data_IF_481214287121
#
_entry.id   IF_481214287121
#
_cell.length_a   1.000
_cell.length_b   1.000
_cell.length_c   1.000
_cell.angle_alpha   90.00
_cell.angle_beta   90.00
_cell.angle_gamma   90.00
#
_symmetry.space_group_name_H-M   'P 1'
#
loop_
_entity.id
_entity.type
_entity.pdbx_description
1 polymer ?
#
# COMPACT_ATOMS: atom_id res chain seq x y z
N UNK A 1 10.74 22.75 -7.17
CA UNK A 1 9.42 21.43 -7.33
C UNK A 1 8.95 21.69 -8.36
N UNK A 2 9.04 20.75 -9.84
CA UNK A 2 8.62 20.42 -10.93
C UNK A 2 7.24 19.99 -10.89
N UNK A 3 6.06 20.74 -11.03
CA UNK A 3 5.16 20.39 -10.82
C UNK A 3 4.38 19.11 -11.91
N UNK A 4 5.35 19.83 -12.68
CA UNK A 4 4.89 19.26 -14.31
C UNK A 4 5.39 17.63 -14.65
N UNK A 5 5.94 17.53 -13.80
CA UNK A 5 6.40 15.93 -13.56
C UNK A 5 5.30 14.87 -13.29
N UNK A 6 4.17 15.18 -12.20
CA UNK A 6 4.18 14.35 -11.39
C UNK A 6 2.37 14.38 -12.37
N UNK A 7 2.10 15.02 -13.34
CA UNK A 7 1.11 14.86 -14.23
C UNK A 7 0.85 13.42 -15.19
N UNK A 8 2.10 12.81 -15.43
CA UNK A 8 2.42 11.96 -16.13
C UNK A 8 1.65 10.36 -15.78
N UNK A 9 1.37 10.07 -14.87
CA UNK A 9 0.35 8.96 -14.52
C UNK A 9 -0.44 9.21 -13.78
N UNK A 10 -1.78 8.40 -13.83
CA UNK A 10 -3.17 8.79 -12.80
C UNK A 10 -2.92 7.46 -11.82
N UNK A 11 -3.65 7.91 -10.53
CA UNK A 11 -3.81 6.77 -9.65
C UNK A 11 -4.28 5.58 -10.52
N UNK A 12 -5.27 5.71 -11.20
CA UNK A 12 -6.27 4.68 -12.40
C UNK A 12 -4.72 3.58 -13.10
N UNK A 13 -4.20 4.49 -13.77
CA UNK A 13 -3.25 3.71 -14.71
C UNK A 13 -1.73 3.48 -14.00
N UNK A 14 -1.55 3.31 -12.59
CA UNK A 14 -0.74 3.38 -11.67
C UNK A 14 -0.66 1.42 -11.24
N UNK A 15 -2.43 1.96 -10.42
CA UNK A 15 -3.61 0.67 -10.31
C UNK A 15 -3.14 -0.44 -11.18
N UNK A 16 -3.72 0.10 -12.50
CA UNK A 16 -3.34 -1.02 -13.41
C UNK A 16 -2.29 -1.92 -14.22
N UNK A 17 -1.12 -0.97 -13.68
CA UNK A 17 0.20 -0.98 -13.93
C UNK A 17 0.48 -2.06 -12.71
N UNK A 18 0.20 -1.87 -11.49
CA UNK A 18 0.87 -3.11 -10.45
C UNK A 18 0.12 -4.38 -10.65
N UNK A 19 -1.30 -4.31 -11.43
CA UNK A 19 -2.62 -5.40 -11.47
C UNK A 19 -1.47 -5.92 -12.83
N UNK A 20 -1.55 -5.90 -14.04
CA UNK A 20 -0.87 -5.77 -14.99
C UNK A 20 0.99 -6.84 -14.64
N UNK A 21 1.46 -6.26 -14.14
CA UNK A 21 3.05 -6.48 -13.68
C UNK A 21 3.05 -7.48 -12.71
N UNK A 22 2.21 -8.20 -11.69
CA UNK A 22 1.66 -8.56 -10.69
C UNK A 22 1.18 -10.24 -11.09
N UNK A 23 -0.03 -9.59 -11.83
CA UNK A 23 -0.68 -11.30 -13.15
C UNK A 23 0.67 -11.71 -13.76
N UNK A 24 1.53 -10.54 -14.69
CA UNK A 24 2.30 -11.74 -15.61
C UNK A 24 3.35 -12.39 -14.64
N UNK A 25 3.98 -12.50 -13.36
CA UNK A 25 5.33 -12.29 -12.47
C UNK A 25 4.95 -13.77 -11.83
N UNK A 26 3.12 -13.46 -11.05
CA UNK A 26 2.52 -14.38 -10.73
C UNK A 26 1.35 -14.62 -10.75
N UNK A 27 0.75 -15.62 -11.78
CA UNK A 27 -0.92 -15.02 -12.10
C UNK A 27 -1.13 -16.23 -11.41
N UNK A 28 -1.17 -17.51 -11.38
CA UNK A 28 -2.00 -18.43 -10.29
C UNK A 28 -2.19 -17.74 -8.71
N UNK A 29 -0.85 -16.74 -8.02
CA UNK A 29 -1.27 -16.23 -7.09
C UNK A 29 -1.92 -15.33 -6.97
N UNK A 30 -2.22 -14.60 -8.54
CA UNK A 30 -3.30 -13.76 -7.82
C UNK A 30 -4.75 -14.19 -8.21
N UNK A 31 -4.85 -14.62 -8.73
CA UNK A 31 -6.18 -15.87 -9.07
C UNK A 31 -6.28 -16.42 -7.26
N UNK A 32 -6.03 -17.27 -7.43
CA UNK A 32 -5.91 -17.49 -5.54
C UNK A 32 -6.28 -16.70 -4.87
N UNK A 33 -5.50 -15.11 -4.10
CA UNK A 33 -5.75 -14.10 -3.89
C UNK A 33 -7.32 -13.86 -3.77
N UNK A 34 -7.36 -13.89 -5.20
CA UNK A 34 -9.01 -13.44 -5.41
C UNK A 34 -10.22 -14.59 -5.35
N UNK A 35 -9.65 -15.48 -5.40
CA UNK A 35 -10.81 -16.92 -5.04
C UNK A 35 -10.91 -16.68 -3.47
N UNK A 36 -9.55 -16.57 -2.47
CA UNK A 36 -9.76 -16.79 -1.47
C UNK A 36 -10.33 -15.39 -0.33
N UNK A 37 -10.30 -15.03 -1.35
CA UNK A 37 -11.01 -13.35 -0.67
C UNK A 37 -12.41 -13.51 -0.89
N UNK A 38 -12.98 -13.82 -2.53
CA UNK A 38 -14.40 -13.95 -2.60
C UNK A 38 -15.00 -15.72 -1.38
N UNK A 39 -14.59 -16.48 -1.98
CA UNK A 39 -14.64 -17.70 -1.01
C UNK A 39 -14.56 -17.58 1.14
N UNK A 40 -13.79 -16.77 1.21
CA UNK A 40 -13.54 -15.98 2.68
C UNK A 40 -15.07 -14.88 2.64
N UNK A 41 -15.56 -14.17 2.23
CA UNK A 41 -16.68 -13.39 2.58
C UNK A 41 -17.92 -13.77 2.03
N UNK A 42 -18.12 -14.85 1.11
CA UNK A 42 -19.35 -15.11 0.33
C UNK A 42 -19.76 -15.92 1.56
N UNK A 43 -19.02 -17.37 2.08
CA UNK A 43 -18.90 -18.37 2.50
C UNK A 43 -19.32 -17.53 3.99
N UNK A 44 -18.91 -16.97 4.17
CA UNK A 44 -19.09 -16.20 5.66
C UNK A 44 -20.21 -14.92 5.42
N UNK A 45 -20.81 -14.73 4.69
CA UNK A 45 -22.14 -14.60 4.14
C UNK A 45 -23.33 -15.20 4.45
N UNK A 46 -23.04 -16.58 3.83
CA UNK A 46 -23.70 -17.58 4.19
C UNK A 46 -24.20 -18.50 5.48
N UNK A 47 -22.91 -18.43 6.23
CA UNK A 47 -22.64 -18.36 7.48
C UNK A 47 -23.46 -18.39 8.40
N UNK A 48 -23.64 -16.42 8.51
CA UNK A 48 -23.87 -15.93 9.57
C UNK A 48 -25.24 -14.74 9.16
N UNK A 49 -25.43 -14.96 7.87
CA UNK A 49 -26.39 -14.23 7.74
C UNK A 49 -27.99 -15.40 7.43
N UNK A 50 -27.33 -16.33 5.75
CA UNK A 50 -28.65 -17.30 5.51
C UNK A 50 -28.81 -18.72 6.13
N UNK A 51 -27.43 -18.99 6.71
CA UNK A 51 -27.97 -20.40 8.13
C UNK A 51 -28.35 -19.72 9.12
N UNK A 52 -28.11 -18.70 9.67
CA UNK A 52 -28.77 -18.99 10.91
C UNK A 52 -30.23 -17.99 10.52
N UNK A 53 -30.49 -17.05 9.76
CA UNK A 53 -31.97 -17.08 8.85
C UNK A 53 -33.24 -18.72 8.92
N UNK A 54 -32.48 -19.28 8.24
CA UNK A 54 -32.92 -20.59 8.01
C UNK A 54 -33.02 -21.41 8.94
N UNK A 55 -32.16 -21.78 10.33
CA UNK A 55 -32.35 -21.90 11.65
C UNK A 55 -33.18 -21.64 12.15
N UNK A 56 -33.47 -20.42 12.25
CA UNK A 56 -34.55 -19.56 12.94
C UNK A 56 -36.26 -20.30 11.95
N UNK A 57 -36.54 -19.86 11.11
CA UNK A 57 -37.18 -20.33 10.01
C UNK A 57 -37.83 -21.79 9.98
N UNK A 58 -36.85 -22.94 10.01
CA UNK A 58 -37.29 -24.33 10.64
C UNK A 58 -37.89 -24.08 12.28
N UNK A 59 -36.74 -23.25 12.81
CA UNK A 59 -37.60 -23.71 14.07
C UNK A 59 -39.36 -23.05 14.08
N UNK A 60 -39.24 -21.78 13.96
CA UNK A 60 -40.67 -21.30 13.57
C UNK A 60 -41.71 -22.08 13.00
N UNK A 61 -41.73 -22.51 12.26
CA UNK A 61 -42.27 -23.52 11.06
C UNK A 61 -42.21 -24.68 11.43
N UNK A 62 -41.25 -25.34 12.95
CA UNK A 62 -41.71 -26.53 13.79
C UNK A 62 -41.08 -27.70 12.47
N UNK A 63 -40.26 -27.67 11.63
CA UNK A 63 -39.78 -28.44 10.40
C UNK A 63 -38.77 -29.59 11.21
N UNK A 64 -38.77 -30.40 10.65
CA UNK A 64 -37.66 -31.45 11.62
C UNK A 64 -36.48 -31.39 11.37
N UNK A 65 -35.31 -31.97 11.84
CA UNK A 65 -34.03 -32.10 11.89
C UNK A 65 -33.21 -32.37 10.89
N UNK A 66 -33.97 -33.11 9.89
CA UNK A 66 -33.40 -33.43 8.86
C UNK A 66 -33.71 -32.25 7.85
N UNK A 67 -34.48 -31.25 7.76
CA UNK A 67 -34.62 -30.62 7.16
C UNK A 67 -33.58 -28.98 7.64
N UNK A 68 -33.25 -29.08 9.16
CA UNK A 68 -32.04 -28.04 9.44
C UNK A 68 -30.86 -28.60 8.51
N UNK A 69 -30.29 -30.03 8.78
CA UNK A 69 -29.13 -30.60 8.39
C UNK A 69 -28.83 -30.19 7.02
N UNK A 70 -30.25 -30.67 6.01
CA UNK A 70 -30.10 -30.24 4.52
C UNK A 70 -29.02 -29.20 4.42
N UNK A 71 -28.96 -28.13 4.75
CA UNK A 71 -28.73 -26.65 4.29
C UNK A 71 -27.52 -26.31 5.26
N UNK A 72 -27.60 -27.41 6.90
CA UNK A 72 -26.75 -26.87 7.63
C UNK A 72 -25.15 -27.60 7.14
N UNK A 73 -25.11 -28.95 6.48
CA UNK A 73 -24.10 -30.03 6.14
C UNK A 73 -23.58 -29.38 4.42
N UNK A 74 -24.43 -28.57 3.80
CA UNK A 74 -23.39 -27.84 2.90
C UNK A 74 -22.82 -26.52 2.80
N UNK A 75 -23.18 -25.78 3.81
CA UNK A 75 -22.72 -24.91 4.48
C UNK A 75 -21.19 -24.96 5.68
N UNK A 76 -21.65 -26.13 6.09
CA UNK A 76 -20.42 -26.81 6.92
C UNK A 76 -19.06 -26.80 6.35
N UNK A 77 -19.77 -28.20 5.23
CA UNK A 77 -18.56 -28.17 4.11
C UNK A 77 -17.88 -26.97 3.49
N UNK A 78 -19.00 -26.21 2.87
CA UNK A 78 -18.58 -24.62 2.39
C UNK A 78 -17.33 -23.87 3.22
N UNK A 79 -17.61 -23.87 4.85
CA UNK A 79 -16.71 -22.97 5.68
C UNK A 79 -15.36 -24.20 6.04
N UNK A 80 -15.56 -25.63 6.18
CA UNK A 80 -14.40 -26.27 5.70
C UNK A 80 -13.49 -26.49 4.58
N UNK A 81 -13.62 -25.99 3.94
CA UNK A 81 -13.46 -25.90 2.28
C UNK A 81 -12.83 -24.25 2.49
N UNK A 82 -13.22 -23.77 2.77
CA UNK A 82 -12.76 -22.56 3.17
C UNK A 82 -11.46 -21.53 4.11
N UNK A 83 -11.79 -22.72 5.33
CA UNK A 83 -10.55 -23.12 6.53
C UNK A 83 -9.62 -23.47 5.89
N UNK A 84 -10.06 -24.80 4.94
CA UNK A 84 -8.59 -25.87 4.45
C UNK A 84 -7.93 -24.61 3.65
N UNK A 85 -8.12 -24.32 2.34
CA UNK A 85 -7.89 -23.28 1.59
C UNK A 85 -7.24 -21.81 2.39
N UNK A 86 -8.10 -21.04 2.65
CA UNK A 86 -7.15 -20.53 3.84
C UNK A 86 -6.03 -20.85 4.36
N UNK A 87 -5.72 -21.91 5.29
CA UNK A 87 -4.85 -22.30 5.86
C UNK A 87 -3.41 -22.40 4.74
N UNK A 88 -3.73 -23.53 3.16
CA UNK A 88 -2.81 -23.95 2.53
C UNK A 88 -2.33 -22.82 1.66
N UNK A 89 -3.51 -21.55 1.35
CA UNK A 89 -2.98 -20.43 1.07
C UNK A 89 -1.94 -19.42 1.89
N UNK A 90 -2.18 -19.40 3.59
CA UNK A 90 -1.76 -18.06 3.75
C UNK A 90 0.04 -19.04 4.59
N UNK A 91 -0.05 -20.35 4.49
CA UNK A 91 0.69 -21.05 5.42
C UNK A 91 2.00 -21.36 4.03
N UNK A 92 1.28 -21.79 2.60
CA UNK A 92 2.22 -21.52 1.85
C UNK A 92 2.30 -21.21 0.34
N UNK A 93 1.08 -21.07 0.00
CA UNK A 93 1.12 -20.50 -1.27
C UNK A 93 1.43 -18.91 -1.15
N UNK A 94 1.19 -18.10 -0.63
CA UNK A 94 1.17 -16.88 -0.65
C UNK A 94 2.38 -16.43 0.18
N UNK A 95 3.20 -16.69 1.05
CA UNK A 95 4.41 -16.30 1.31
C UNK A 95 5.62 -16.73 0.30
N UNK A 96 5.33 -18.25 -0.06
CA UNK A 96 6.10 -18.30 -1.57
C UNK A 96 6.07 -17.48 -3.07
N UNK A 97 4.80 -17.32 -2.96
CA UNK A 97 4.64 -16.21 -4.00
C UNK A 97 4.98 -15.17 -3.93
N UNK A 98 5.23 -14.05 -2.80
CA UNK A 98 5.38 -12.85 -1.95
C UNK A 98 6.93 -12.92 -2.79
N UNK A 99 7.97 -13.64 -1.98
CA UNK A 99 8.97 -13.76 -2.02
C UNK A 99 9.35 -14.32 -3.66
N UNK A 100 8.83 -14.90 -4.35
CA UNK A 100 8.99 -14.62 -5.76
C UNK A 100 8.42 -13.30 -6.69
N UNK A 101 7.68 -12.69 -6.04
CA UNK A 101 7.08 -11.27 -6.79
C UNK A 101 8.44 -10.04 -6.37
N UNK A 102 8.68 -9.92 -4.89
CA UNK A 102 10.13 -8.85 -4.54
C UNK A 102 11.18 -9.74 -5.29
N UNK A 103 11.30 -10.66 -5.60
CA UNK A 103 12.63 -11.38 -5.87
C UNK A 103 12.73 -10.70 -7.50
N UNK A 104 12.17 -11.24 -8.14
CA UNK A 104 11.68 -10.64 -10.02
C UNK A 104 11.44 -9.00 -9.99
N UNK A 105 11.01 -8.53 -8.80
CA UNK A 105 11.06 -6.78 -9.17
C UNK A 105 12.18 -6.29 -8.79
N UNK A 106 13.14 -6.43 -7.41
CA UNK A 106 14.50 -6.18 -7.31
C UNK A 106 14.59 -6.68 -8.76
N UNK A 107 15.13 -7.84 -8.99
CA UNK A 107 16.08 -7.94 -10.25
C UNK A 107 16.18 -7.27 -11.21
N UNK A 108 14.92 -6.93 -11.86
CA UNK A 108 14.91 -5.39 -12.73
C UNK A 108 15.26 -4.22 -12.15
N UNK A 109 14.73 -4.33 -10.93
CA UNK A 109 15.33 -2.80 -10.52
C UNK A 109 16.78 -2.60 -10.78
N UNK A 110 17.43 -3.67 -10.27
CA UNK A 110 18.77 -4.08 -10.73
C UNK A 110 19.59 -4.06 -11.77
N UNK A 111 18.35 -4.60 -12.81
CA UNK A 111 19.10 -4.66 -14.02
C UNK A 111 18.97 -2.85 -14.79
N UNK A 112 17.68 -2.36 -14.42
CA UNK A 112 17.28 -0.89 -14.57
C UNK A 112 18.67 -0.26 -13.94
N UNK A 113 18.94 -0.55 -12.91
CA UNK A 113 19.81 0.42 -12.04
C UNK A 113 21.75 0.05 -13.01
N UNK A 114 21.99 -1.30 -13.34
CA UNK A 114 23.03 -1.34 -13.54
C UNK A 114 22.79 -0.83 -15.33
N UNK A 115 22.06 -0.68 -15.69
CA UNK A 115 21.62 0.14 -17.31
C UNK A 115 22.40 1.49 -16.91
N UNK A 116 21.73 2.17 -16.18
CA UNK A 116 22.30 4.10 -16.02
C UNK A 116 23.57 4.23 -15.91
N UNK A 117 23.96 5.33 -16.81
CA UNK A 117 25.24 6.13 -16.58
C UNK A 117 25.55 6.36 -15.11
N UNK A 118 26.39 6.61 -14.57
CA UNK A 118 27.09 7.32 -13.55
C UNK A 118 26.43 8.45 -12.61
N UNK A 119 26.32 9.60 -13.73
CA UNK A 119 26.00 10.77 -14.22
C UNK A 119 24.74 11.07 -13.12
N UNK A 120 23.92 9.85 -13.61
CA UNK A 120 22.59 10.07 -12.14
C UNK A 120 22.49 9.33 -11.36
N UNK A 121 23.36 9.15 -10.80
CA UNK A 121 23.69 9.08 -9.26
C UNK A 121 24.39 10.05 -8.48
N UNK A 122 24.58 10.91 -9.35
CA UNK A 122 25.21 12.14 -9.10
C UNK A 122 23.80 12.82 -8.85
N UNK A 123 22.95 12.98 -9.26
CA UNK A 123 21.61 13.73 -9.06
C UNK A 123 20.81 12.82 -7.52
N UNK A 124 20.78 13.92 -6.50
CA UNK A 124 20.39 13.84 -5.30
C UNK A 124 18.61 13.27 -5.36
N UNK A 125 17.78 14.00 -6.94
CA UNK A 125 16.61 13.57 -6.64
C UNK A 125 16.29 12.27 -7.57
N UNK A 126 17.09 12.19 -7.97
CA UNK A 126 17.07 10.79 -8.52
C UNK A 126 17.35 9.67 -7.42
N UNK A 127 18.92 9.97 -7.24
CA UNK A 127 19.03 8.94 -6.09
C UNK A 127 18.04 8.63 -4.72
N UNK A 128 17.47 10.12 -4.26
CA UNK A 128 16.11 9.80 -3.55
C UNK A 128 15.07 9.07 -3.75
N UNK A 129 14.94 8.59 -5.61
CA UNK A 129 13.39 8.01 -5.92
C UNK A 129 13.89 6.71 -6.10
N UNK A 130 15.47 6.30 -6.32
CA UNK A 130 16.13 4.80 -6.64
C UNK A 130 16.03 4.29 -5.17
N UNK A 131 16.18 4.69 -4.42
CA UNK A 131 16.13 4.66 -3.13
C UNK A 131 15.05 3.64 -2.33
N UNK A 132 13.95 5.01 -2.89
CA UNK A 132 12.74 4.73 -2.57
C UNK A 132 11.96 3.43 -3.34
N UNK A 133 12.43 3.73 -4.55
CA UNK A 133 11.83 2.62 -5.37
C UNK A 133 12.09 1.12 -4.86
N UNK A 134 13.50 0.98 -4.16
CA UNK A 134 14.40 -0.27 -4.34
C UNK A 134 13.59 -0.76 -2.57
N UNK A 135 13.40 0.15 -2.07
CA UNK A 135 12.98 -0.41 -0.53
C UNK A 135 10.96 -0.30 -0.46
N UNK A 136 10.73 0.35 -1.29
CA UNK A 136 8.85 0.39 -1.06
C UNK A 136 8.51 0.28 -1.75
N UNK A 137 8.51 0.02 -2.91
CA UNK A 137 7.53 -0.32 -4.42
C UNK A 137 7.36 -1.96 -4.57
N UNK A 138 7.99 -2.89 -3.97
CA UNK A 138 7.54 -3.99 -3.74
C UNK A 138 6.04 -4.07 -3.13
N UNK A 139 6.30 -4.23 -1.62
CA UNK A 139 5.06 -3.55 -0.57
C UNK A 139 4.16 -3.28 -1.35
N UNK A 140 4.15 -1.61 -2.24
CA UNK A 140 3.13 -1.03 -2.61
C UNK A 140 2.72 -1.46 -4.12
N UNK A 141 3.15 -2.46 -5.02
CA UNK A 141 2.20 -3.10 -6.07
C UNK A 141 1.59 -4.33 -5.53
N UNK A 142 2.24 -5.18 -4.21
CA UNK A 142 0.84 -6.33 -3.83
C UNK A 142 -0.04 -5.56 -3.32
N UNK A 143 0.69 -3.89 -2.36
CA UNK A 143 -1.16 -3.85 -1.51
C UNK A 143 -1.96 -3.30 -2.33
N UNK A 144 -1.64 -2.14 -3.83
CA UNK A 144 -1.96 -2.24 -4.49
C UNK A 144 -3.35 -3.21 -5.07
N UNK A 145 -2.89 -4.20 -5.58
CA UNK A 145 -3.36 -5.53 -6.08
C UNK A 145 -4.63 -5.87 -4.91
N UNK A 146 -3.85 -6.33 -3.59
CA UNK A 146 -5.22 -6.69 -2.75
C UNK A 146 -5.97 -5.76 -2.71
N UNK A 147 -5.91 -4.36 -2.41
CA UNK A 147 -7.19 -3.52 -2.61
C UNK A 147 -8.17 -3.57 -3.39
N UNK A 148 -7.83 -3.48 -4.77
CA UNK A 148 -8.26 -3.90 -5.78
C UNK A 148 -9.36 -5.57 -5.49
N UNK A 149 -8.75 -6.14 -5.33
CA UNK A 149 -9.40 -7.35 -4.66
C UNK A 149 -10.56 -7.21 -3.33
N UNK A 150 -9.80 -6.62 -2.42
CA UNK A 150 -10.67 -6.42 -1.23
C UNK A 150 -12.01 -5.17 -2.15
N UNK A 151 -12.13 -4.55 -3.00
CA UNK A 151 -13.04 -3.60 -3.18
C UNK A 151 -13.79 -4.72 -3.83
N UNK A 152 -13.72 -5.36 -5.18
CA UNK A 152 -13.98 -6.37 -5.95
C UNK A 152 -15.26 -7.63 -4.81
N UNK A 153 -14.78 -7.95 -4.12
CA UNK A 153 -15.38 -8.58 -2.78
C UNK A 153 -16.05 -8.12 -2.61
N UNK A 154 -15.11 -7.33 -2.04
CA UNK A 154 -16.88 -6.14 -1.09
C UNK A 154 -18.16 -5.52 -2.16
N UNK A 155 -17.69 -5.51 -3.34
CA UNK A 155 -18.67 -5.20 -4.15
C UNK A 155 -19.70 -5.88 -4.00
N UNK A 156 -18.89 -7.61 -4.39
CA UNK A 156 -19.53 -8.61 -4.91
C UNK A 156 -20.36 -8.55 -3.83
N UNK A 157 -20.22 -8.95 -2.46
CA UNK A 157 -20.69 -9.11 -1.50
C UNK A 157 -21.85 -8.50 -0.79
N UNK A 158 -21.55 -7.29 -1.12
CA UNK A 158 -22.63 -6.04 -0.86
C UNK A 158 -23.92 -5.96 -1.85
N UNK A 159 -23.56 -6.49 -3.13
CA UNK A 159 -24.82 -7.16 -4.22
C UNK A 159 -25.59 -8.13 -3.68
N UNK A 160 -25.05 -9.28 -3.18
CA UNK A 160 -25.75 -10.28 -3.03
C UNK A 160 -26.71 -9.90 -1.47
N UNK A 161 -25.53 -9.37 -0.89
CA UNK A 161 -27.03 -9.17 0.90
C UNK A 161 -27.80 -7.57 0.49
N UNK A 162 -27.32 -6.83 -0.57
CA UNK A 162 -28.70 -5.99 -0.97
C UNK A 162 -29.39 -6.46 -2.19
N UNK A 163 -29.36 -7.79 -2.74
CA UNK A 163 -30.36 -8.15 -3.14
C UNK A 163 -31.55 -9.03 -2.30
N UNK A 164 -30.68 -9.75 -1.24
CA UNK A 164 -31.36 -10.66 -0.08
C UNK A 164 -32.06 -9.57 0.27
N UNK A 165 -32.02 -8.24 0.97
CA UNK A 165 -32.56 -7.38 1.75
C UNK A 165 -33.79 -6.72 1.13
N UNK A 166 -33.84 -6.75 -0.30
CA UNK A 166 -34.65 -6.16 -1.38
C UNK A 166 -35.72 -7.11 -1.57
N UNK A 167 -35.97 -8.28 -1.73
CA UNK A 167 -36.31 -9.64 -1.38
C UNK A 167 -37.28 -10.01 -0.74
N UNK A 168 -36.34 -9.14 0.63
CA UNK A 168 -37.49 -9.17 1.65
C UNK A 168 -38.38 -8.66 2.38
N UNK A 169 -37.82 -7.08 2.20
CA UNK A 169 -37.65 -6.02 2.40
C UNK A 169 -37.47 -4.52 1.99
N UNK A 170 -38.06 -3.89 0.66
CA UNK A 170 -37.30 -3.02 0.05
C UNK A 170 -37.37 -1.96 0.77
N UNK A 171 -37.93 -1.41 1.89
CA UNK A 171 -38.19 0.11 2.63
C UNK A 171 -36.75 -0.18 3.21
N UNK A 172 -36.05 -1.26 3.56
CA UNK A 172 -34.78 -0.89 4.11
C UNK A 172 -33.59 0.02 3.46
N UNK A 173 -33.71 -0.41 1.86
CA UNK A 173 -33.20 0.98 0.86
C UNK A 173 -33.24 2.25 1.34
N UNK A 174 -34.52 2.87 2.01
CA UNK A 174 -34.84 4.01 2.54
C UNK A 174 -33.48 4.44 3.69
N UNK A 175 -33.85 3.49 4.53
CA UNK A 175 -32.56 3.37 5.35
C UNK A 175 -31.13 3.46 5.15
N UNK A 176 -30.62 2.84 4.59
CA UNK A 176 -29.31 2.09 3.61
C UNK A 176 -29.22 3.87 3.03
N UNK A 177 -30.38 4.22 2.18
CA UNK A 177 -30.02 5.61 1.45
C UNK A 177 -29.48 7.18 2.55
N UNK A 178 -30.11 6.79 3.88
CA UNK A 178 -29.62 7.47 4.74
C UNK A 178 -28.05 7.44 5.51
N UNK A 179 -28.38 6.59 5.80
CA UNK A 179 -26.61 5.94 6.65
C UNK A 179 -25.77 5.68 5.25
N UNK A 180 -25.71 5.37 4.21
CA UNK A 180 -24.19 5.38 3.51
C UNK A 180 -23.88 6.47 3.53
N UNK A 181 -24.60 7.45 2.58
CA UNK A 181 -23.80 8.98 2.72
C UNK A 181 -23.64 9.61 4.03
N UNK A 182 -23.88 9.28 5.32
CA UNK A 182 -23.55 9.85 6.41
C UNK A 182 -22.41 9.30 7.18
N UNK A 183 -22.10 8.05 6.68
CA UNK A 183 -20.68 7.16 7.48
C UNK A 183 -19.82 7.30 6.27
N UNK A 184 -20.30 7.65 4.90
CA UNK A 184 -19.30 7.86 4.05
C UNK A 184 -18.65 9.33 3.92
N UNK A 185 -19.42 10.38 4.66
CA UNK A 185 -19.42 11.73 4.93
C UNK A 185 -18.08 11.74 6.10
N UNK A 186 -18.38 10.99 7.17
CA UNK A 186 -18.17 10.99 8.52
C UNK A 186 -16.53 10.34 8.17
N UNK A 187 -16.69 8.96 7.32
CA UNK A 187 -15.00 8.16 7.02
C UNK A 187 -14.41 9.19 6.16
N UNK A 188 -15.10 10.09 5.05
CA UNK A 188 -13.73 10.79 4.51
C UNK A 188 -13.37 12.04 5.08
N UNK A 189 -14.65 12.37 6.14
CA UNK A 189 -13.35 13.43 7.13
C UNK A 189 -12.60 13.15 7.93
N UNK A 190 -12.59 12.02 8.55
CA UNK A 190 -11.78 11.09 9.36
C UNK A 190 -10.37 10.99 8.50
N UNK A 191 -10.58 10.52 7.29
CA UNK A 191 -9.45 10.02 6.14
C UNK A 191 -8.86 11.28 6.48
N UNK A 192 -9.58 12.33 5.72
CA UNK A 192 -9.12 13.92 5.40
C UNK A 192 -7.90 14.07 6.77
N UNK A 193 -8.39 14.48 7.76
CA UNK A 193 -7.89 14.68 9.02
C UNK A 193 -6.44 13.54 9.55
N UNK A 194 -7.01 12.21 9.13
CA UNK A 194 -5.57 11.16 9.36
C UNK A 194 -4.07 11.52 8.09
N UNK A 195 -4.95 11.73 7.13
CA UNK A 195 -3.78 12.24 6.28
C UNK A 195 -3.08 13.55 6.84
N UNK A 196 -3.75 14.42 7.43
CA UNK A 196 -2.92 15.66 7.59
C UNK A 196 -2.22 15.48 9.09
N UNK A 197 -2.47 14.80 9.94
CA UNK A 197 -1.81 14.31 10.98
C UNK A 197 -0.54 13.29 10.41
N UNK A 198 -0.84 12.64 9.43
CA UNK A 198 0.52 11.90 9.33
C UNK A 198 1.51 13.12 8.45
N UNK A 199 0.95 14.41 7.45
CA UNK A 199 1.83 15.16 6.70
C UNK A 199 2.25 15.79 8.07
N UNK A 200 1.49 16.49 9.32
CA UNK A 200 2.36 16.90 10.36
C UNK A 200 3.59 16.45 10.89
N UNK A 201 3.49 14.89 10.75
CA UNK A 201 4.54 14.11 11.70
C UNK A 201 5.69 13.55 10.64
N UNK A 202 5.31 14.04 9.78
CA UNK A 202 6.56 13.35 8.61
C UNK A 202 8.05 13.69 8.56
N UNK A 203 7.58 15.05 9.11
CA UNK A 203 9.24 15.65 10.02
C UNK A 203 9.89 15.41 11.26
N UNK A 204 9.34 15.38 12.12
CA UNK A 204 9.50 15.00 13.00
C UNK A 204 9.78 12.99 12.89
N UNK A 205 9.24 12.61 12.45
CA UNK A 205 9.83 10.54 11.77
C UNK A 205 10.89 10.62 11.34
N UNK A 206 11.20 11.72 10.12
CA UNK A 206 12.61 11.98 9.59
C UNK A 206 13.63 12.20 10.52
N UNK A 207 13.44 12.76 11.79
CA UNK A 207 14.38 13.15 12.17
C UNK A 207 14.60 12.08 13.23
N UNK A 208 13.57 11.22 13.66
CA UNK A 208 13.52 10.22 14.88
C UNK A 208 14.56 9.22 13.74
N UNK A 209 13.62 8.75 12.74
CA UNK A 209 14.70 8.06 11.76
C UNK A 209 16.18 8.44 11.19
N UNK A 210 16.89 9.08 11.75
CA UNK A 210 18.49 9.45 11.10
C UNK A 210 18.95 9.70 12.52
N UNK A 211 18.97 9.68 13.80
CA UNK A 211 18.90 9.47 14.81
C UNK A 211 18.99 8.23 15.25
N UNK A 212 17.92 7.51 15.03
CA UNK A 212 18.04 5.86 15.08
C UNK A 212 19.04 5.44 14.44
N UNK A 213 19.23 5.54 13.05
CA UNK A 213 20.32 5.35 12.11
C UNK A 213 21.82 5.41 12.63
N UNK A 214 21.65 6.58 13.61
CA UNK A 214 23.44 7.01 14.24
C UNK A 214 23.56 5.48 15.42
N UNK A 215 22.60 5.28 15.60
CA UNK A 215 23.18 4.71 17.16
C UNK A 215 22.83 2.95 16.54
N UNK A 216 22.49 2.40 15.51
CA UNK A 216 22.97 0.55 14.72
C UNK A 216 23.82 1.11 13.53
N UNK A 217 23.95 1.79 12.58
CA UNK A 217 24.52 1.59 11.64
C UNK A 217 26.06 1.46 12.63
N UNK A 218 26.68 0.93 11.72
CA UNK A 218 28.11 0.68 12.24
C UNK A 218 29.04 1.57 11.65
N UNK A 219 28.86 2.39 10.62
CA UNK A 219 29.58 3.58 10.00
C UNK A 219 29.84 4.70 11.12
N UNK A 220 28.86 4.91 12.11
CA UNK A 220 28.89 6.27 13.11
C UNK A 220 28.86 5.42 14.39
N UNK A 221 29.41 3.74 14.78
CA UNK A 221 29.85 3.59 15.89
C UNK A 221 31.14 4.23 16.51
N UNK A 222 31.91 4.75 15.80
CA UNK A 222 33.56 5.36 15.80
C UNK A 222 33.00 6.67 16.58
N UNK A 223 32.19 7.71 15.89
CA UNK A 223 31.68 9.04 16.05
C UNK A 223 30.85 8.92 17.13
N UNK A 224 30.09 7.58 18.10
CA UNK A 224 29.01 7.42 18.99
C UNK A 224 29.88 7.32 20.08
N UNK A 225 30.94 6.65 20.04
CA UNK A 225 32.00 6.18 21.03
C UNK A 225 33.13 7.83 21.26
N UNK A 226 33.53 8.23 20.70
CA UNK A 226 34.78 8.70 20.59
C UNK A 226 34.38 10.85 21.14
N UNK A 227 33.12 10.94 20.48
CA UNK A 227 32.21 11.89 20.39
C UNK A 227 31.23 12.46 21.55
N UNK A 228 31.24 11.82 22.61
CA UNK A 228 30.85 11.73 23.54
C UNK A 228 29.09 12.46 23.45
N UNK A 229 28.22 11.72 21.92
CA UNK A 229 27.10 12.79 21.44
C UNK A 229 25.62 11.84 21.62
N UNK A 230 26.35 11.05 22.67
CA UNK A 230 25.14 9.72 23.18
C UNK A 230 24.02 10.66 23.41
N UNK A 231 24.17 11.75 24.48
CA UNK A 231 23.21 12.09 25.60
C UNK A 231 22.26 13.47 24.40
N UNK A 232 23.23 13.68 23.89
CA UNK A 232 22.49 14.60 22.90
C UNK A 232 21.38 14.15 21.91
N UNK A 233 21.87 12.90 21.32
CA UNK A 233 20.90 12.06 20.53
C UNK A 233 19.39 11.47 21.31
N UNK A 234 19.74 11.13 22.20
CA UNK A 234 18.64 10.61 23.24
C UNK A 234 17.71 11.60 23.74
N UNK A 235 17.92 12.99 23.95
CA UNK A 235 17.48 14.08 24.24
C UNK A 235 16.82 14.44 22.58
N UNK A 236 17.12 14.37 21.13
CA UNK A 236 16.71 14.65 20.20
C UNK A 236 15.65 13.71 19.93
N UNK A 237 15.98 12.67 20.38
CA UNK A 237 14.91 11.62 20.08
C UNK A 237 13.50 11.39 20.61
N UNK A 238 13.67 12.29 22.07
CA UNK A 238 13.07 12.48 23.41
C UNK A 238 11.60 13.25 22.97
N UNK A 239 12.94 14.67 22.59
CA UNK A 239 11.86 16.06 22.13
C UNK A 239 11.46 15.64 20.82
N UNK A 240 11.94 14.62 19.18
CA UNK A 240 11.53 14.25 18.27
C UNK A 240 9.71 13.22 18.78
N UNK A 241 10.09 12.67 19.65
CA UNK A 241 8.65 11.60 20.06
C UNK A 241 7.53 12.63 20.90
N UNK A 242 8.26 13.07 21.47
CA UNK A 242 7.32 14.26 22.09
C UNK A 242 6.62 15.11 21.17
N UNK A 243 6.84 15.84 20.13
CA UNK A 243 6.38 16.66 19.18
C UNK A 243 5.42 15.97 18.21
N UNK A 244 6.06 14.86 17.87
CA UNK A 244 4.32 13.33 17.45
C UNK A 244 3.94 12.92 18.13
N UNK A 245 3.79 12.66 19.76
CA UNK A 245 3.06 12.73 20.60
C UNK A 245 1.89 13.60 20.78
N UNK A 246 2.32 15.31 20.53
CA UNK A 246 1.83 16.29 20.61
C UNK A 246 0.74 16.55 19.29
N UNK A 247 1.05 16.22 18.23
CA UNK A 247 0.49 16.09 17.01
C UNK A 247 -0.56 15.41 16.84
N UNK A 248 -0.06 13.93 17.27
CA UNK A 248 -1.05 12.73 17.99
C UNK A 248 -2.20 13.59 18.99
N UNK A 249 -2.25 14.18 19.91
CA UNK A 249 -2.91 14.57 20.61
C UNK A 249 -3.60 15.58 20.27
N UNK A 250 -3.55 16.57 19.33
CA UNK A 250 -3.76 17.46 18.65
C UNK A 250 -4.92 17.10 17.70
N UNK A 251 -4.41 15.93 17.07
CA UNK A 251 -5.66 15.29 15.94
C UNK A 251 -6.54 14.20 16.84
N UNK A 252 -6.49 13.76 17.98
CA UNK A 252 -6.98 12.37 18.40
C UNK A 252 -8.30 12.84 18.62
N UNK A 253 -8.38 13.43 18.98
CA UNK A 253 -9.93 14.30 20.26
C UNK A 253 -10.96 14.55 18.61
N UNK A 254 -10.58 14.90 17.95
CA UNK A 254 -10.90 15.09 16.57
C UNK A 254 -11.27 14.49 15.82
N UNK A 255 -10.54 12.99 15.63
CA UNK A 255 -10.24 11.56 15.02
C UNK A 255 -11.26 10.47 15.80
N UNK A 256 -11.44 10.57 17.03
CA UNK A 256 -12.22 9.85 18.18
C UNK A 256 -13.61 10.28 17.68
N UNK A 257 -13.79 11.31 17.95
CA UNK A 257 -15.24 12.02 17.88
C UNK A 257 -15.47 11.56 16.39
N UNK A 258 -14.94 11.85 15.13
CA UNK A 258 -15.44 11.09 13.89
C UNK A 258 -15.63 9.61 13.57
N UNK A 259 -14.72 9.00 14.20
CA UNK A 259 -14.85 7.68 14.22
C UNK A 259 -15.77 6.86 15.17
N UNK A 260 -16.22 7.57 16.82
CA UNK A 260 -17.38 7.05 17.36
C UNK A 260 -18.62 7.55 16.74
N UNK A 261 -18.96 8.78 16.47
CA UNK A 261 -20.08 9.33 15.91
C UNK A 261 -20.10 8.56 14.26
N UNK A 262 -19.67 8.12 13.78
CA UNK A 262 -19.54 7.16 12.97
C UNK A 262 -20.33 5.93 13.27
N UNK A 263 -19.33 5.64 13.82
CA UNK A 263 -19.91 3.98 14.26
C UNK A 263 -21.03 3.91 15.17
N UNK A 264 -21.39 5.09 15.56
CA UNK A 264 -22.55 5.10 16.86
C UNK A 264 -23.86 5.26 16.05
N UNK A 265 -23.80 6.20 14.76
CA UNK A 265 -24.68 6.43 14.10
C UNK A 265 -24.85 5.23 13.49
N UNK A 266 -24.16 4.64 12.99
CA UNK A 266 -24.69 2.83 12.44
C UNK A 266 -25.03 1.97 13.32
N UNK A 267 -24.91 1.91 14.50
CA UNK A 267 -25.24 1.09 15.62
C UNK A 267 -26.52 1.44 15.86
N UNK A 268 -26.60 2.92 16.21
CA UNK A 268 -27.81 3.40 16.58
C UNK A 268 -29.49 3.59 15.33
N UNK A 269 -29.24 3.79 14.19
CA UNK A 269 -29.72 3.60 13.01
C UNK A 269 -29.85 1.62 12.76
N UNK A 270 -29.00 1.60 13.05
CA UNK A 270 -29.27 -0.05 12.47
C UNK A 270 -30.16 -1.20 13.70
N UNK A 271 -29.32 -0.73 15.07
CA UNK A 271 -29.73 -1.67 16.02
C UNK A 271 -31.20 -0.94 16.82
N UNK A 272 -30.84 -0.33 17.00
CA UNK A 272 -31.78 0.56 17.26
C UNK A 272 -32.91 0.75 16.44
N UNK A 273 -32.89 1.79 15.48
CA UNK A 273 -34.25 2.16 14.89
C UNK A 273 -34.59 1.22 13.72
N UNK A 274 -33.76 0.59 13.05
CA UNK A 274 -34.21 -0.45 11.89
C UNK A 274 -34.59 -1.61 12.37
N UNK A 275 -33.73 -2.14 13.69
CA UNK A 275 -34.05 -3.54 14.13
C UNK A 275 -35.34 -3.17 14.78
N UNK A 276 -35.79 -2.17 15.69
CA UNK A 276 -36.83 -2.34 16.00
C UNK A 276 -38.16 -2.39 14.91
N UNK A 277 -38.01 -1.63 13.79
CA UNK A 277 -38.89 -1.88 12.68
C UNK A 277 -39.25 -2.80 11.83
N UNK A 278 -37.69 -3.73 11.90
CA UNK A 278 -38.09 -5.16 11.93
C UNK A 278 -38.85 -6.38 12.70
N UNK A 279 -38.79 -5.60 13.74
CA UNK A 279 -39.24 -6.61 14.97
C UNK A 279 -41.01 -6.52 14.70
N UNK A 280 -41.38 -4.90 14.55
CA UNK A 280 -42.57 -4.35 14.13
C UNK A 280 -43.33 -5.14 13.06
N UNK A 281 -42.49 -4.82 12.03
CA UNK A 281 -43.11 -5.47 10.97
C UNK A 281 -43.04 -7.38 11.04
N UNK A 282 -42.34 -7.74 11.85
CA UNK A 282 -42.60 -9.53 11.93
C UNK A 282 -43.61 -9.87 12.83
N UNK A 283 -43.87 -9.22 13.88
CA UNK A 283 -43.92 -9.40 14.92
C UNK A 283 -46.25 -8.75 15.08
N UNK A 284 -45.94 -7.56 14.83
CA UNK A 284 -46.96 -6.85 14.64
C UNK A 284 -47.91 -7.10 13.22
N UNK A 285 -47.42 -6.88 12.30
CA UNK A 285 -47.91 -7.23 10.89
C UNK A 285 -47.79 -8.36 10.10
N UNK A 286 -46.82 -9.17 10.75
CA UNK A 286 -46.95 -10.59 9.97
C UNK A 286 -46.49 -10.65 8.32
N UNK A 287 -45.36 -9.37 8.70
CA UNK A 287 -45.10 -9.56 6.85
C UNK A 287 -44.04 -10.53 6.68
N UNK A 288 -43.47 -10.56 7.41
CA UNK A 288 -41.94 -11.95 7.04
C UNK A 288 -41.85 -12.75 8.56
N UNK A 289 -41.05 -13.48 8.64
CA UNK A 289 -40.52 -14.78 10.08
C UNK A 289 -39.21 -14.19 10.58
N UNK A 290 -39.33 -14.71 11.86
CA UNK A 290 -38.17 -13.91 12.67
C UNK A 290 -37.08 -14.60 11.45
N UNK A 291 -36.83 -15.69 11.03
CA UNK A 291 -35.71 -15.73 10.52
C UNK A 291 -35.03 -14.70 9.19
N UNK A 292 -36.07 -14.59 8.49
CA UNK A 292 -36.24 -13.29 7.71
C UNK A 292 -35.60 -11.86 8.24
N UNK A 293 -36.24 -11.68 8.97
CA UNK A 293 -36.45 -10.67 9.92
C UNK A 293 -34.22 -10.90 10.34
N UNK A 294 -33.68 -11.59 10.60
CA UNK A 294 -32.15 -11.98 11.00
C UNK A 294 -31.67 -11.38 10.02
N UNK A 295 -32.18 -12.64 9.22
CA UNK A 295 -31.14 -12.30 7.51
C UNK A 295 -31.12 -10.99 7.28
N UNK A 296 -32.70 -10.17 7.05
CA UNK A 296 -32.26 -8.60 6.15
C UNK A 296 -31.51 -7.66 7.21
N UNK A 297 -31.56 -8.21 8.67
CA UNK A 297 -30.16 -7.28 9.46
C UNK A 297 -29.09 -7.65 9.63
N UNK A 298 -28.39 -8.96 9.56
CA UNK A 298 -27.44 -9.49 9.50
C UNK A 298 -26.71 -9.06 8.05
N UNK A 299 -27.72 -8.62 6.74
CA UNK A 299 -27.52 -8.20 5.73
C UNK A 299 -27.07 -6.75 5.45
N UNK A 300 -27.95 -5.73 6.04
CA UNK A 300 -27.94 -4.56 6.56
C UNK A 300 -26.36 -4.16 7.05
N UNK A 301 -25.69 -5.09 8.16
CA UNK A 301 -24.89 -4.82 9.06
C UNK A 301 -23.85 -5.13 8.20
N UNK A 302 -23.74 -6.11 7.50
CA UNK A 302 -22.92 -6.45 6.27
C UNK A 302 -22.60 -5.52 5.44
N UNK A 303 -23.44 -4.98 4.82
CA UNK A 303 -23.56 -3.95 3.50
C UNK A 303 -22.77 -2.66 4.27
N UNK A 304 -23.17 -2.21 5.45
CA UNK A 304 -23.13 -1.10 6.23
C UNK A 304 -21.47 -1.09 6.29
N UNK A 305 -20.34 -2.61 6.71
CA UNK A 305 -19.41 -2.67 6.57
C UNK A 305 -18.34 -2.78 5.88
N UNK A 306 -18.97 -3.29 4.60
CA UNK A 306 -18.72 -3.19 3.27
C UNK A 306 -18.26 -1.98 2.81
N UNK A 307 -19.32 -0.84 2.85
CA UNK A 307 -19.09 0.48 2.41
C UNK A 307 -18.50 1.22 3.47
N UNK A 308 -18.20 0.57 4.35
CA UNK A 308 -17.05 1.70 4.93
C UNK A 308 -15.37 1.27 5.00
N UNK A 309 -15.55 -0.36 4.68
CA UNK A 309 -14.37 -0.64 4.60
C UNK A 309 -13.90 -0.24 2.74
N UNK A 310 -14.78 -0.17 2.19
CA UNK A 310 -14.78 0.65 0.56
C UNK A 310 -14.24 1.92 0.51
N UNK A 311 -14.48 2.59 1.29
CA UNK A 311 -14.58 4.14 1.77
C UNK A 311 -13.16 4.26 2.46
N UNK A 312 -12.65 3.13 3.33
CA UNK A 312 -11.57 3.41 3.72
C UNK A 312 -10.45 2.89 3.32
N UNK A 313 -10.67 2.17 2.04
CA UNK A 313 -9.10 1.68 1.31
C UNK A 313 -9.36 2.77 -0.01
N UNK A 314 -10.11 3.57 -0.16
CA UNK A 314 -9.66 4.94 -1.34
C UNK A 314 -8.42 5.80 -0.68
N UNK A 315 -7.75 6.15 0.31
CA UNK A 315 -6.92 6.56 0.85
C UNK A 315 -5.70 5.74 0.33
N UNK A 316 -5.61 4.43 0.18
CA UNK A 316 -4.98 3.40 0.30
C UNK A 316 -4.10 3.37 -1.26
N UNK A 317 -5.18 3.70 -2.33
CA UNK A 317 -5.07 3.54 -3.96
C UNK A 317 -4.36 4.84 -3.68
N UNK A 318 -4.09 6.29 -3.37
CA UNK A 318 -3.54 7.33 -3.49
C UNK A 318 -2.67 6.77 -3.01
N UNK A 319 -2.33 6.28 -1.95
CA UNK A 319 -0.74 6.23 -1.14
C UNK A 319 0.16 4.95 -2.41
N UNK A 320 -0.75 3.89 -2.81
CA UNK A 320 -0.09 3.32 -3.86
C UNK A 320 0.50 3.81 -4.64
N UNK A 321 -0.25 4.63 -5.57
CA UNK A 321 0.19 5.31 -6.49
C UNK A 321 1.01 6.24 -6.52
N UNK A 322 0.86 6.84 -5.70
CA UNK A 322 2.39 7.49 -5.56
C UNK A 322 3.82 6.69 -5.30
N UNK A 323 3.92 5.85 -4.72
CA UNK A 323 4.90 4.92 -4.83
C UNK A 323 5.13 4.11 -6.29
N UNK A 324 4.15 3.37 -6.71
CA UNK A 324 4.18 2.95 -8.38
C UNK A 324 4.79 4.09 -8.75
N UNK A 325 4.31 5.46 -9.05
CA UNK A 325 4.16 6.41 -9.88
C UNK A 325 5.59 6.55 -10.12
N UNK A 326 6.55 6.90 -8.51
CA UNK A 326 8.08 7.11 -8.68
C UNK A 326 9.08 5.49 -8.86
N UNK A 327 8.50 4.27 -9.13
CA UNK A 327 8.90 2.97 -9.52
C UNK A 327 8.80 3.46 -10.91
N UNK A 328 7.36 3.95 -11.49
CA UNK A 328 7.74 4.18 -13.29
C UNK A 328 8.54 4.62 -13.64
N UNK A 329 8.82 5.95 -13.22
CA UNK A 329 9.79 6.61 -13.29
C UNK A 329 11.12 6.89 -13.47
N UNK A 330 11.27 5.92 -12.11
CA UNK A 330 12.94 5.30 -12.34
C UNK A 330 12.52 4.34 -13.66
N UNK A 331 12.02 3.38 -13.73
CA UNK A 331 11.75 2.34 -14.77
C UNK A 331 12.30 3.03 -16.08
N UNK A 332 11.36 4.12 -16.42
CA UNK A 332 10.99 4.79 -17.42
C UNK A 332 12.83 5.33 -17.65
N UNK A 333 13.16 6.15 -16.98
CA UNK A 333 14.21 6.86 -16.90
C UNK A 333 15.45 6.56 -17.88
N UNK A 334 15.83 7.58 -19.02
CA UNK A 334 16.55 7.04 -19.92
C UNK A 334 18.20 7.62 -18.88
N UNK A 335 19.45 7.05 -20.06
CA UNK A 335 21.00 7.45 -19.82
C UNK A 335 20.83 8.70 -20.42
N UNK A 336 21.59 9.74 -19.91
CA UNK A 336 21.84 10.54 -20.28
C UNK A 336 23.14 10.86 -21.45
N UNK A 337 24.19 9.78 -20.88
CA UNK A 337 24.87 9.82 -22.39
C UNK A 337 24.09 8.84 -23.34
N UNK A 338 24.29 9.14 -24.61
CA UNK A 338 24.05 8.46 -26.01
C UNK A 338 25.29 7.80 -26.26
N UNK A 339 25.22 6.02 -26.02
CA UNK A 339 26.10 5.57 -26.77
C UNK A 339 26.14 5.65 -28.16
N UNK A 340 26.88 6.68 -28.78
CA UNK A 340 26.87 7.13 -30.39
C UNK A 340 28.54 6.68 -30.52
N UNK A 341 29.20 6.21 -29.84
CA UNK A 341 30.52 5.52 -30.41
C UNK A 341 30.77 4.45 -31.37
N UNK A 342 31.35 4.37 -32.23
CA UNK A 342 31.80 3.95 -33.18
C UNK A 342 32.79 2.93 -33.47
N UNK A 343 33.49 3.07 -32.48
CA UNK A 343 35.10 2.53 -31.71
C UNK A 343 35.28 1.53 -31.44
N UNK A 344 35.52 0.63 -31.36
CA UNK A 344 35.77 -0.52 -30.08
C UNK A 344 36.96 -0.06 -29.34
N UNK A 345 37.05 0.44 -28.02
CA UNK A 345 37.98 0.41 -26.86
C UNK A 345 39.34 -0.79 -27.66
N UNK A 346 40.16 -0.07 -27.94
CA UNK A 346 41.39 -1.27 -28.19
C UNK A 346 41.95 -2.55 -26.76
N UNK A 347 42.21 -3.19 -27.08
CA UNK A 347 42.53 -4.01 -25.96
C UNK A 347 43.92 -4.27 -25.56
N UNK A 348 44.89 -3.12 -25.78
CA UNK A 348 46.25 -2.94 -26.07
C UNK A 348 46.37 -1.47 -26.78
N UNK A 349 45.74 -0.39 -25.86
CA UNK A 349 46.43 1.09 -25.79
C UNK A 349 46.60 1.81 -24.72
N UNK A 350 47.46 2.57 -24.89
CA UNK A 350 47.76 3.62 -23.93
C UNK A 350 46.52 4.66 -23.81
N UNK A 351 45.84 4.72 -23.17
CA UNK A 351 45.06 6.46 -22.40
C UNK A 351 45.77 7.94 -22.47
N UNK A 352 44.89 8.07 -23.38
CA UNK A 352 46.05 9.43 -24.06
C UNK A 352 44.40 10.59 -23.57
N UNK A 353 44.63 11.77 -22.63
CA UNK A 353 43.36 12.82 -22.44
C UNK A 353 44.37 14.12 -22.78
N UNK A 354 43.80 14.76 -23.57
CA UNK A 354 44.21 15.88 -24.61
C UNK A 354 43.34 17.18 -24.14
N UNK A 355 43.54 18.03 -23.46
CA UNK A 355 42.75 19.31 -23.32
C UNK A 355 41.73 18.84 -22.70
N UNK A 356 41.12 18.07 -21.49
CA UNK A 356 40.14 17.37 -21.17
C UNK A 356 39.55 18.75 -20.09
N UNK A 357 38.29 19.24 -20.49
CA UNK A 357 37.49 20.51 -19.69
C UNK A 357 36.14 19.64 -19.28
N UNK A 358 35.99 19.87 -17.88
CA UNK A 358 34.77 19.01 -17.27
C UNK A 358 34.14 20.07 -16.37
N UNK A 359 32.89 20.40 -16.76
CA UNK A 359 31.59 21.26 -15.81
C UNK A 359 30.64 19.99 -15.27
N UNK A 360 30.81 19.68 -14.15
CA UNK A 360 29.46 19.28 -13.41
C UNK A 360 27.79 20.12 -14.02
N UNK A 361 26.46 19.31 -14.09
CA UNK A 361 25.73 20.52 -14.23
C UNK A 361 25.15 21.09 -12.87
N UNK A 362 24.78 22.82 -13.30
CA UNK A 362 24.73 23.45 -12.63
C UNK A 362 26.10 24.25 -12.21
N UNK A 363 27.21 23.72 -12.60
CA UNK A 363 28.22 24.92 -11.59
C UNK A 363 28.18 25.55 -13.43
N UNK A 364 28.80 27.23 -12.60
CA UNK A 364 29.71 28.17 -13.60
C UNK A 364 30.91 27.97 -13.91
N UNK A 365 31.60 27.09 -12.91
CA UNK A 365 33.22 27.26 -13.49
C UNK A 365 33.53 25.46 -13.68
N UNK A 366 34.36 25.16 -14.87
CA UNK A 366 34.80 23.61 -14.88
C UNK A 366 35.58 23.30 -13.26
N UNK A 367 34.97 21.81 -13.42
CA UNK A 367 36.03 21.41 -12.22
C UNK A 367 37.39 20.65 -13.17
N UNK A 368 37.35 20.54 -14.08
CA UNK A 368 38.68 19.94 -14.62
C UNK A 368 38.56 21.07 -16.11
N UNK A 369 40.36 21.58 -15.87
CA UNK A 369 40.55 23.07 -17.10
C UNK A 369 41.82 22.18 -17.50
N UNK A 370 41.26 22.28 -19.01
CA UNK A 370 42.58 21.51 -19.97
C UNK A 370 43.73 20.24 -19.51
N UNK A 371 43.11 19.31 -18.67
CA UNK A 371 44.15 18.59 -18.49
C UNK A 371 44.83 17.86 -19.70
N UNK A 372 46.28 17.03 -19.94
CA UNK A 372 46.62 16.56 -20.89
C UNK A 372 47.34 15.72 -20.06
N UNK A 373 47.31 14.27 -20.58
CA UNK A 373 48.42 13.59 -19.83
C UNK A 373 48.21 11.78 -20.47
N UNK A 374 49.09 11.42 -20.75
CA UNK A 374 49.10 10.01 -20.93
C UNK A 374 49.38 8.76 -19.92
N UNK A 375 48.68 8.01 -20.01
CA UNK A 375 49.65 6.76 -19.35
C UNK A 375 49.26 5.53 -19.57
N UNK A 376 50.20 4.97 -19.46
CA UNK A 376 50.85 3.26 -20.58
C UNK A 376 50.20 1.81 -19.94
N UNK A 377 49.67 1.23 -20.68
CA UNK A 377 49.29 0.11 -20.18
C UNK A 377 49.78 -0.42 -19.48
N UNK A 378 49.41 -0.63 -18.16
CA UNK A 378 49.99 -1.46 -16.88
C UNK A 378 50.65 -0.87 -16.22
N UNK A 379 50.77 0.71 -16.19
CA UNK A 379 51.41 1.54 -15.70
C UNK A 379 50.55 1.78 -14.46
N UNK A 380 51.39 2.09 -12.94
CA UNK A 380 50.56 2.31 -11.84
C UNK A 380 50.17 3.69 -11.71
N UNK A 381 49.69 4.31 -11.17
CA UNK A 381 49.79 5.80 -11.63
C UNK A 381 49.09 6.32 -10.25
N UNK A 382 49.68 7.18 -9.50
CA UNK A 382 48.90 7.81 -8.25
C UNK A 382 48.73 9.18 -8.54
N UNK A 383 47.40 9.42 -8.53
CA UNK A 383 46.95 11.40 -8.83
C UNK A 383 46.82 11.69 -6.95
N UNK A 384 47.83 13.19 -6.97
CA UNK A 384 48.44 13.28 -6.08
C UNK A 384 47.57 15.20 -5.94
N UNK A 385 46.97 15.12 -5.12
CA UNK A 385 45.97 17.00 -5.09
C UNK A 385 45.47 16.84 -3.78
N UNK A 386 45.00 18.43 -3.56
CA UNK A 386 44.35 18.73 -2.53
C UNK A 386 42.73 18.30 -2.65
N UNK A 387 42.03 18.39 -1.36
CA UNK A 387 40.65 17.76 -1.51
C UNK A 387 39.88 19.03 -2.64
N UNK A 388 39.26 18.71 -3.44
CA UNK A 388 38.42 19.54 -4.40
C UNK A 388 39.07 19.56 -5.85
N UNK A 389 40.34 19.40 -5.63
CA UNK A 389 41.34 19.33 -6.70
C UNK A 389 40.64 18.70 -8.06
N UNK A 390 39.81 18.08 -8.06
CA UNK A 390 39.49 17.21 -9.20
C UNK A 390 39.44 15.82 -9.46
N UNK A 391 40.40 14.85 -8.61
CA UNK A 391 41.12 13.82 -8.78
C UNK A 391 39.73 13.02 -8.89
N UNK A 392 39.11 12.84 -8.04
CA UNK A 392 37.81 11.92 -8.40
C UNK A 392 37.00 11.84 -9.72
N UNK A 393 36.57 13.72 -9.93
CA UNK A 393 36.17 13.77 -11.18
C UNK A 393 36.83 13.01 -12.33
N UNK A 394 37.66 13.07 -12.61
CA UNK A 394 38.93 12.69 -13.82
C UNK A 394 38.74 11.44 -13.84
N UNK A 395 39.02 10.58 -12.55
CA UNK A 395 38.43 8.64 -13.04
C UNK A 395 37.41 8.73 -12.95
N UNK A 396 36.59 9.08 -13.34
CA UNK A 396 35.30 9.46 -13.22
C UNK A 396 34.72 9.21 -15.01
N UNK A 397 35.41 10.17 -15.45
CA UNK A 397 35.54 10.31 -16.72
C UNK A 397 35.89 8.96 -18.03
#
# INVERSE_FOLDING_TARGET
MNKKADEKHTTVSDILFALKWQFKIAPCYTVCTFLQSILGDVVTLFEHTFLAAYIINCVEQRKTLTDVLYFLIPVAIAVFIKLMFGTVFGAYIAPAAQEKIQMQMRMRLYEKAASLDLARYDDTEFYNEFVWAMQKAPDHITGAVSSVITLLTRLTVGIIAGAYIVSVDASALLILAVLIPLTYIMQRAANKRNMKKEEEMMPARRRSDYVSRIFYLADYVKDLKTGNITPKLEKDLTDTTDEMCEIVKKHSKALTALWATAQSAGDIIIDGVYLSYLFFNALVLGKFGLGSLLGVYNSTQRLNGNVLTAVANLPKFQNHSLYISKLRRFLETENTMKDSGRLQMPSNGDLELSDVEFTYPGNSEPTLKGISCSFKKGEKVALVGFNGAGKSTLIKL
#
